data_IF_448936148677
#
_entry.id   IF_448936148677
#
_cell.length_a   1.000
_cell.length_b   1.000
_cell.length_c   1.000
_cell.angle_alpha   90.00
_cell.angle_beta   90.00
_cell.angle_gamma   90.00
#
_symmetry.space_group_name_H-M   'P 1'
#
loop_
_entity.id
_entity.type
_entity.pdbx_description
1 polymer ?
#
# COMPACT_ATOMS: atom_id res chain seq x y z
N UNK A 1 -29.76 8.33 35.69
CA UNK A 1 -28.13 8.03 36.82
C UNK A 1 -27.22 7.32 36.70
N UNK A 2 -25.71 7.62 36.16
CA UNK A 2 -24.83 6.15 36.09
C UNK A 2 -24.34 6.02 37.00
N UNK A 3 -23.95 4.55 37.01
CA UNK A 3 -23.52 3.55 38.52
C UNK A 3 -22.46 4.75 38.73
N UNK A 4 -21.72 3.92 39.97
CA UNK A 4 -21.06 5.05 40.92
C UNK A 4 -19.99 4.77 40.34
N UNK A 5 -19.15 3.70 39.50
CA UNK A 5 -18.11 3.51 38.93
C UNK A 5 -17.38 4.52 38.02
N UNK A 6 -18.67 4.88 37.30
CA UNK A 6 -18.73 5.86 36.19
C UNK A 6 -18.75 7.34 36.33
N UNK A 7 -19.37 8.04 37.44
CA UNK A 7 -19.75 8.97 37.95
C UNK A 7 -18.16 9.94 37.89
N UNK A 8 -17.46 9.25 38.59
CA UNK A 8 -15.72 9.94 38.12
C UNK A 8 -15.31 10.23 37.27
N UNK A 9 -15.51 9.14 36.01
CA UNK A 9 -15.28 9.40 34.39
C UNK A 9 -15.92 11.03 34.03
N UNK A 10 -17.21 10.52 34.16
CA UNK A 10 -18.19 11.62 33.77
C UNK A 10 -17.89 13.08 34.14
N UNK A 11 -17.52 12.88 35.74
CA UNK A 11 -17.31 14.54 36.14
C UNK A 11 -15.91 14.86 35.57
N UNK A 12 -14.48 14.16 35.56
CA UNK A 12 -13.56 14.86 34.35
C UNK A 12 -13.69 15.12 32.92
N UNK A 13 -14.70 14.35 32.17
CA UNK A 13 -15.28 14.86 30.83
C UNK A 13 -16.17 15.95 31.07
N UNK A 14 -16.84 16.59 32.22
CA UNK A 14 -17.75 17.59 31.72
C UNK A 14 -16.30 18.65 32.79
N UNK A 15 -15.60 18.51 33.33
CA UNK A 15 -14.52 19.01 33.54
C UNK A 15 -13.92 20.04 32.34
N UNK A 16 -13.48 18.79 31.91
CA UNK A 16 -12.80 18.70 30.63
C UNK A 16 -13.16 19.84 29.55
N UNK A 17 -15.03 19.35 28.93
CA UNK A 17 -15.69 19.80 28.06
C UNK A 17 -16.00 21.75 28.70
N UNK A 18 -15.76 21.41 29.58
CA UNK A 18 -16.31 23.27 30.45
C UNK A 18 -15.05 23.86 30.10
N UNK A 19 -13.76 23.27 30.58
CA UNK A 19 -12.10 24.24 30.25
C UNK A 19 -12.34 24.42 29.18
N UNK A 20 -12.58 23.65 27.92
CA UNK A 20 -12.51 24.02 26.55
C UNK A 20 -13.35 24.97 25.96
N UNK A 21 -14.71 24.67 26.91
CA UNK A 21 -15.58 26.21 26.48
C UNK A 21 -15.01 27.34 26.84
N UNK A 22 -14.44 27.19 28.00
CA UNK A 22 -14.15 28.65 28.60
C UNK A 22 -12.52 29.24 27.92
N UNK A 23 -11.79 28.28 27.12
CA UNK A 23 -11.03 29.00 26.42
C UNK A 23 -11.23 29.28 25.02
N UNK A 24 -12.31 28.47 24.71
CA UNK A 24 -12.60 28.09 23.32
C UNK A 24 -14.15 28.54 23.14
N UNK A 25 -15.03 29.45 23.54
CA UNK A 25 -16.39 29.92 23.55
C UNK A 25 -16.96 29.30 22.21
N UNK A 26 -16.82 29.06 20.90
CA UNK A 26 -17.41 28.60 19.50
C UNK A 26 -17.06 27.47 19.61
N UNK A 27 -16.41 26.94 19.47
CA UNK A 27 -15.97 25.23 19.23
C UNK A 27 -15.30 24.50 20.23
N UNK A 28 -14.77 25.22 21.40
CA UNK A 28 -14.35 24.36 22.86
C UNK A 28 -13.90 22.63 22.65
N UNK A 29 -14.49 21.74 22.45
CA UNK A 29 -13.63 20.43 22.55
C UNK A 29 -13.57 19.79 21.33
N UNK A 30 -14.76 20.64 20.34
CA UNK A 30 -15.01 19.70 19.10
C UNK A 30 -13.57 20.65 18.09
N UNK A 31 -13.51 22.01 18.48
CA UNK A 31 -12.28 22.22 17.73
C UNK A 31 -10.99 21.15 18.20
N UNK A 32 -10.63 21.10 19.11
CA UNK A 32 -9.74 20.01 19.11
C UNK A 32 -9.97 18.39 18.68
N UNK A 33 -11.34 18.24 18.48
CA UNK A 33 -11.80 17.14 17.15
C UNK A 33 -11.03 17.32 16.38
N UNK A 34 -11.75 18.42 15.27
CA UNK A 34 -11.46 18.86 14.09
C UNK A 34 -10.25 18.62 14.00
N UNK A 35 -9.18 18.98 15.09
CA UNK A 35 -7.48 19.39 14.89
C UNK A 35 -7.22 17.98 14.44
N UNK A 36 -7.47 17.03 15.10
CA UNK A 36 -7.16 15.53 15.16
C UNK A 36 -7.23 15.18 13.52
N UNK A 37 -9.32 15.09 13.21
CA UNK A 37 -8.96 14.46 11.97
C UNK A 37 -8.22 15.06 11.11
N UNK A 38 -7.89 16.38 11.27
CA UNK A 38 -7.18 16.65 10.10
C UNK A 38 -5.68 16.82 10.23
N UNK A 39 -5.19 16.60 11.31
CA UNK A 39 -3.99 15.60 11.63
C UNK A 39 -3.79 14.46 11.02
N UNK A 40 -5.35 13.73 11.09
CA UNK A 40 -4.95 12.07 10.67
C UNK A 40 -5.85 11.90 9.28
N UNK A 41 -6.47 13.06 8.66
CA UNK A 41 -6.34 13.00 7.29
C UNK A 41 -5.21 13.45 6.46
N UNK A 42 -3.99 14.39 7.56
CA UNK A 42 -2.76 14.86 6.19
C UNK A 42 -1.73 13.29 6.46
N UNK A 43 -2.34 12.56 7.49
CA UNK A 43 -1.07 11.46 7.55
C UNK A 43 -1.55 10.35 6.79
N UNK A 44 -3.12 9.94 6.60
CA UNK A 44 -3.37 9.28 5.84
C UNK A 44 -2.93 9.76 4.27
N UNK A 45 -2.92 11.07 4.08
CA UNK A 45 -2.33 11.36 2.28
C UNK A 45 -0.88 11.22 2.29
N UNK A 46 -0.25 11.16 3.04
CA UNK A 46 1.11 11.05 3.38
C UNK A 46 1.81 9.93 2.80
N UNK A 47 1.13 8.90 4.01
CA UNK A 47 0.91 7.25 3.23
C UNK A 47 0.24 6.90 2.14
N UNK A 48 -0.67 7.71 1.56
CA UNK A 48 -1.16 7.33 0.33
C UNK A 48 0.07 7.91 -0.94
N UNK A 49 0.29 8.67 -0.76
CA UNK A 49 1.61 9.23 -1.61
C UNK A 49 2.65 8.15 -1.78
N UNK A 50 3.24 7.91 -0.02
CA UNK A 50 4.41 7.07 0.10
C UNK A 50 4.09 5.94 -1.11
N UNK A 51 3.18 5.20 -0.37
CA UNK A 51 2.59 4.16 -1.15
C UNK A 51 2.61 4.25 -2.91
N UNK A 52 2.14 4.62 -3.17
CA UNK A 52 1.84 5.23 -4.90
C UNK A 52 3.57 5.45 -5.09
N UNK A 53 4.52 5.90 -4.56
CA UNK A 53 5.61 6.08 -5.44
C UNK A 53 6.69 4.99 -5.08
N UNK A 54 5.92 3.96 -4.02
CA UNK A 54 7.08 2.59 -3.82
C UNK A 54 6.34 1.65 -5.19
N UNK A 55 5.11 1.49 -5.52
CA UNK A 55 4.23 1.03 -7.00
C UNK A 55 4.51 1.64 -8.17
N UNK A 56 5.03 3.48 -8.56
CA UNK A 56 5.74 3.77 -9.34
C UNK A 56 6.98 3.46 -9.70
N UNK A 57 7.82 3.25 -8.48
CA UNK A 57 9.67 2.77 -8.58
C UNK A 57 9.23 1.22 -9.14
N UNK A 58 8.55 0.51 -8.47
CA UNK A 58 8.42 -1.28 -9.28
C UNK A 58 7.71 -1.49 -10.36
N UNK A 59 7.30 -0.70 -10.59
CA UNK A 59 6.55 -0.67 -12.33
C UNK A 59 7.92 0.20 -13.21
N UNK A 60 8.70 1.05 -12.80
CA UNK A 60 9.83 1.35 -13.49
C UNK A 60 10.68 0.25 -13.40
N UNK A 61 11.07 -0.16 -12.65
CA UNK A 61 11.58 -1.62 -12.48
C UNK A 61 11.39 -2.30 -13.19
N UNK A 62 9.73 -2.99 -13.13
CA UNK A 62 9.77 -4.01 -14.16
C UNK A 62 9.65 -4.09 -15.66
N UNK A 63 9.24 -2.40 -15.93
CA UNK A 63 9.36 -2.11 -17.31
C UNK A 63 10.92 -1.89 -17.72
N UNK A 64 11.91 -1.72 -16.84
CA UNK A 64 13.28 -1.80 -17.15
C UNK A 64 13.53 -3.05 -17.33
N UNK A 65 13.25 -4.07 -16.65
CA UNK A 65 13.82 -5.51 -16.51
C UNK A 65 12.77 -6.43 -18.13
N UNK A 66 11.51 -5.85 -18.40
CA UNK A 66 11.06 -6.19 -19.64
C UNK A 66 11.74 -5.80 -20.98
N UNK A 67 12.23 -4.43 -20.61
CA UNK A 67 13.45 -4.07 -22.04
C UNK A 67 14.51 -4.97 -22.00
N UNK A 68 15.10 -5.39 -21.30
CA UNK A 68 16.40 -6.00 -20.73
C UNK A 68 15.96 -8.07 -21.54
N UNK A 69 15.07 -8.49 -21.26
CA UNK A 69 14.89 -9.46 -21.79
C UNK A 69 14.46 -9.25 -22.85
N UNK A 70 13.70 -8.54 -23.33
CA UNK A 70 13.28 -8.60 -24.30
C UNK A 70 14.90 -8.30 -25.75
N UNK A 71 15.17 -7.31 -25.37
CA UNK A 71 16.32 -7.73 -25.96
C UNK A 71 18.02 -8.82 -26.32
N UNK A 72 17.73 -9.25 -24.94
CA UNK A 72 18.37 -10.68 -24.76
C UNK A 72 18.06 -11.77 -25.55
N UNK A 73 16.56 -11.96 -25.92
CA UNK A 73 16.57 -12.56 -27.13
C UNK A 73 16.53 -12.72 -28.55
N UNK A 74 16.58 -11.32 -28.69
CA UNK A 74 16.95 -10.92 -30.28
C UNK A 74 18.08 -10.78 -30.07
N UNK A 75 19.30 -10.94 -29.37
CA UNK A 75 20.68 -11.43 -29.88
C UNK A 75 21.10 -12.71 -29.87
N UNK A 76 20.42 -13.79 -29.74
CA UNK A 76 20.33 -15.23 -29.61
C UNK A 76 20.29 -15.42 -31.48
N UNK A 77 19.40 -14.86 -32.26
CA UNK A 77 19.24 -15.24 -33.78
C UNK A 77 20.28 -15.09 -34.76
N UNK A 78 21.38 -14.65 -34.19
CA UNK A 78 22.62 -14.22 -35.04
C UNK A 78 23.85 -15.39 -35.08
N UNK A 79 23.40 -17.16 -35.07
CA UNK A 79 24.50 -17.94 -35.20
C UNK A 79 23.61 -18.91 -35.48
N UNK A 80 23.31 -19.00 -36.69
CA UNK A 80 22.90 -20.10 -37.31
C UNK A 80 23.45 -20.74 -38.75
N UNK A 81 24.93 -20.44 -38.78
CA UNK A 81 25.30 -21.13 -40.21
C UNK A 81 25.51 -22.47 -40.18
N UNK A 82 24.84 -23.09 -41.21
CA UNK A 82 24.84 -24.85 -41.21
C UNK A 82 25.86 -24.97 -41.98
N UNK A 83 27.03 -25.27 -41.37
CA UNK A 83 28.01 -25.90 -42.30
C UNK A 83 28.27 -27.44 -41.18
N UNK A 84 28.22 -28.92 -42.51
CA UNK A 84 28.00 -30.55 -41.89
C UNK A 84 28.49 -31.25 -41.36
N UNK A 85 27.94 -32.04 -40.56
CA UNK A 85 28.33 -33.71 -40.88
C UNK A 85 27.61 -34.62 -39.92
N UNK A 86 27.31 -35.53 -40.41
CA UNK A 86 26.93 -36.71 -40.27
C UNK A 86 26.49 -37.19 -38.82
N UNK A 87 25.36 -37.98 -38.29
CA UNK A 87 25.12 -39.03 -38.14
C UNK A 87 24.93 -38.82 -36.24
N UNK A 88 24.06 -39.26 -35.60
CA UNK A 88 24.05 -39.74 -34.12
C UNK A 88 23.36 -39.67 -32.86
N UNK A 89 22.07 -40.41 -32.36
CA UNK A 89 21.18 -40.23 -31.40
C UNK A 89 21.77 -39.27 -30.50
N UNK A 90 21.26 -38.56 -29.74
CA UNK A 90 20.31 -38.74 -28.11
C UNK A 90 19.91 -37.34 -28.15
N UNK A 91 18.95 -37.39 -27.21
CA UNK A 91 17.77 -36.31 -26.90
C UNK A 91 18.93 -35.38 -25.61
N UNK A 92 18.81 -34.14 -25.39
CA UNK A 92 18.75 -33.74 -24.14
C UNK A 92 17.19 -32.93 -23.96
N UNK A 93 16.63 -33.63 -22.56
CA UNK A 93 15.86 -33.17 -21.76
C UNK A 93 15.32 -31.71 -21.50
N UNK A 94 14.38 -31.43 -22.00
CA UNK A 94 13.87 -30.20 -21.54
C UNK A 94 14.37 -29.49 -20.57
N UNK A 95 14.57 -28.44 -20.18
CA UNK A 95 14.73 -27.85 -18.60
C UNK A 95 13.92 -26.96 -18.72
N UNK A 96 13.18 -27.14 -18.19
CA UNK A 96 11.41 -26.05 -17.98
C UNK A 96 12.12 -25.11 -16.88
N UNK A 97 12.12 -24.06 -17.29
CA UNK A 97 12.76 -22.76 -16.39
C UNK A 97 11.17 -22.48 -15.69
N UNK A 98 11.32 -23.41 -14.55
CA UNK A 98 10.26 -22.81 -13.42
C UNK A 98 10.04 -21.44 -12.35
N UNK A 99 9.61 -20.55 -13.85
CA UNK A 99 9.70 -19.22 -12.86
C UNK A 99 8.52 -19.14 -12.01
N UNK A 100 8.83 -19.61 -10.80
CA UNK A 100 7.56 -19.88 -9.91
C UNK A 100 7.35 -18.01 -9.42
N UNK A 101 6.36 -17.42 -10.18
CA UNK A 101 6.10 -16.33 -9.75
C UNK A 101 5.48 -16.06 -8.42
N UNK A 102 5.96 -15.88 -7.06
CA UNK A 102 5.70 -15.81 -6.11
C UNK A 102 5.07 -14.55 -6.00
N UNK A 103 4.51 -13.84 -6.85
CA UNK A 103 3.66 -12.20 -6.19
C UNK A 103 2.07 -12.56 -6.50
N UNK A 104 2.20 -13.57 -5.81
CA UNK A 104 -0.05 -13.54 -6.16
C UNK A 104 -0.81 -13.93 -4.73
N UNK A 105 0.63 -12.92 -3.67
CA UNK A 105 0.41 -13.41 -2.40
C UNK A 105 -0.06 -11.66 -1.19
N UNK A 106 -0.23 -10.89 -1.67
CA UNK A 106 0.05 -9.27 -0.61
C UNK A 106 -1.58 -8.36 -1.42
N UNK A 107 -2.45 -8.96 -2.74
CA UNK A 107 -3.51 -8.17 -2.96
C UNK A 107 -4.82 -7.85 -2.23
N UNK A 108 -5.05 -8.02 -1.07
CA UNK A 108 -6.19 -8.28 -0.42
C UNK A 108 -6.30 -7.46 0.20
N UNK A 109 -5.74 -6.78 0.82
CA UNK A 109 -6.02 -5.40 2.09
C UNK A 109 -5.94 -4.33 1.99
N UNK A 110 -6.23 -3.91 0.85
CA UNK A 110 -6.08 -2.26 -0.17
C UNK A 110 -7.52 -1.70 0.34
N UNK A 111 -8.58 -2.85 -0.02
CA UNK A 111 -9.80 -2.34 -0.16
C UNK A 111 -10.62 -1.58 1.02
N UNK A 112 -10.14 -1.47 2.19
CA UNK A 112 -10.53 -1.52 3.58
C UNK A 112 -10.49 -0.40 4.07
N UNK A 113 -9.99 0.64 3.19
CA UNK A 113 -9.60 2.07 3.70
C UNK A 113 -10.75 2.99 3.02
N UNK A 114 -11.79 2.79 2.68
CA UNK A 114 -12.23 3.97 1.84
C UNK A 114 -13.81 4.94 2.63
N UNK A 115 -13.60 3.69 3.81
CA UNK A 115 -15.24 4.71 4.53
C UNK A 115 -15.44 4.52 5.82
N UNK A 116 -14.05 5.77 6.19
CA UNK A 116 -14.62 6.00 7.30
C UNK A 116 -15.63 7.41 7.06
N UNK A 117 -16.96 7.04 6.56
CA UNK A 117 -17.82 7.94 6.83
C UNK A 117 -17.90 9.02 8.01
N UNK A 118 -17.56 10.23 8.15
CA UNK A 118 -18.12 10.73 10.08
C UNK A 118 -19.31 10.54 10.08
N UNK A 119 -19.78 10.20 11.20
CA UNK A 119 -20.90 9.91 11.59
C UNK A 119 -21.59 10.79 11.89
N UNK A 120 -21.47 12.48 11.68
CA UNK A 120 -22.48 13.29 12.15
C UNK A 120 -22.17 14.23 11.00
N UNK A 121 -23.59 13.43 10.33
CA UNK A 121 -24.31 14.54 9.06
C UNK A 121 -25.95 14.00 10.01
#
# INVERSE_FOLDING_TARGET
>A
DLPESQRADAVRSLVYEANARSRDPVYGCAGAIFQLQKQLSELQSRLAMAQAEILNMQMQQANMVAFLCMETAQSQQAISQPSDTFSGNNSPSGYQLQFQQGIGGFLDDAAAGAQLEPLWT
#
